data_IF_670858529926
#
_entry.id   IF_670858529926
#
_cell.length_a   1.000
_cell.length_b   1.000
_cell.length_c   1.000
_cell.angle_alpha   90.00
_cell.angle_beta   90.00
_cell.angle_gamma   90.00
#
_symmetry.space_group_name_H-M   'P 1'
#
loop_
_entity.id
_entity.type
_entity.pdbx_description
1 polymer ?
#
# COMPACT_ATOMS: atom_id res chain seq x y z
N UNK A 1 1.56 26.70 13.67
CA UNK A 1 1.90 25.53 12.85
C UNK A 1 1.82 24.36 13.92
N UNK A 2 1.17 24.01 14.35
CA UNK A 2 0.62 22.67 15.56
C UNK A 2 1.69 21.68 15.07
N UNK A 3 2.07 20.71 16.19
CA UNK A 3 3.12 20.29 15.87
C UNK A 3 2.32 18.81 14.94
N UNK A 4 2.85 18.58 13.79
CA UNK A 4 2.55 16.93 13.44
C UNK A 4 3.29 16.30 14.28
N UNK A 5 2.97 15.64 15.20
CA UNK A 5 3.07 13.80 15.55
C UNK A 5 4.82 14.44 16.47
N UNK A 6 4.83 14.70 17.44
CA UNK A 6 6.02 15.19 17.78
C UNK A 6 6.14 13.55 19.12
N UNK A 7 6.69 13.12 18.65
CA UNK A 7 7.59 11.99 19.31
C UNK A 7 6.59 11.26 20.32
N UNK A 8 5.79 11.02 20.54
CA UNK A 8 5.23 9.58 21.37
C UNK A 8 5.67 8.17 21.07
N UNK A 9 6.51 7.45 22.16
CA UNK A 9 7.59 6.81 22.13
C UNK A 9 6.86 5.47 22.90
N UNK A 10 5.69 5.69 23.22
CA UNK A 10 4.79 3.99 23.40
C UNK A 10 4.39 3.52 22.02
N UNK A 11 3.91 2.08 22.70
CA UNK A 11 3.10 1.41 21.78
C UNK A 11 2.03 2.13 21.52
N UNK A 12 1.86 2.65 20.27
CA UNK A 12 0.44 3.45 19.96
C UNK A 12 -0.26 2.26 19.69
N UNK A 13 -1.28 1.66 20.79
CA UNK A 13 -2.52 0.94 20.64
C UNK A 13 -3.85 1.63 19.23
N UNK A 14 -3.78 3.18 19.49
CA UNK A 14 -4.49 3.83 18.30
C UNK A 14 -3.75 4.55 18.10
N UNK A 15 -3.26 5.41 16.26
CA UNK A 15 -2.63 6.08 15.96
C UNK A 15 -3.33 7.09 16.44
N UNK A 16 -2.08 8.42 16.80
CA UNK A 16 -3.10 9.87 17.17
C UNK A 16 -3.81 10.34 15.88
N UNK A 17 -4.31 9.48 14.97
CA UNK A 17 -5.07 10.34 13.66
C UNK A 17 -6.17 9.35 13.37
N UNK A 18 -6.30 7.71 13.86
CA UNK A 18 -7.34 6.88 13.49
C UNK A 18 -8.70 7.47 13.39
N UNK A 19 -9.12 8.79 14.42
CA UNK A 19 -10.89 9.58 14.15
C UNK A 19 -10.14 10.46 12.51
N UNK A 20 -9.27 10.55 11.93
CA UNK A 20 -9.37 11.36 10.68
C UNK A 20 -9.17 10.21 9.35
N UNK A 21 -8.73 9.00 9.82
CA UNK A 21 -8.11 8.30 8.69
C UNK A 21 -8.96 7.08 8.42
N UNK A 22 -10.60 6.75 8.81
CA UNK A 22 -11.67 6.44 8.51
C UNK A 22 -12.71 7.35 7.83
N UNK A 23 -13.58 7.09 6.80
CA UNK A 23 -14.12 7.98 6.44
C UNK A 23 -14.93 7.37 5.00
N UNK A 24 -15.83 8.16 4.26
CA UNK A 24 -16.59 8.05 3.36
C UNK A 24 -16.98 9.27 2.15
N UNK A 25 -16.73 8.77 0.80
CA UNK A 25 -16.84 9.11 -0.26
C UNK A 25 -17.48 8.99 -1.43
N UNK A 26 -19.40 9.25 -1.38
CA UNK A 26 -19.80 8.38 -2.43
C UNK A 26 -20.07 7.42 -1.73
N UNK A 27 -19.79 5.83 -2.33
CA UNK A 27 -20.42 5.33 -1.90
C UNK A 27 -19.02 3.88 -1.20
N UNK A 28 -17.65 4.54 -1.06
CA UNK A 28 -16.47 3.98 -0.89
C UNK A 28 -16.58 4.11 0.79
N UNK A 29 -16.34 3.31 1.41
CA UNK A 29 -16.48 3.61 2.93
C UNK A 29 -14.71 3.00 3.02
N UNK A 30 -14.10 3.90 3.81
CA UNK A 30 -12.41 3.58 4.45
C UNK A 30 -12.92 3.30 5.26
N UNK A 31 -11.70 1.60 6.36
CA UNK A 31 -11.58 1.81 7.56
C UNK A 31 -10.22 1.41 7.77
N UNK A 32 -10.03 2.25 8.72
CA UNK A 32 -7.78 2.00 8.81
C UNK A 32 -7.91 1.20 10.66
N UNK A 33 -7.41 0.57 10.11
CA UNK A 33 -6.44 -0.18 11.75
C UNK A 33 -5.56 -0.19 11.79
N UNK A 34 -5.40 0.19 12.96
CA UNK A 34 -3.49 -0.05 13.36
C UNK A 34 -3.48 -0.94 14.42
N UNK A 35 -2.76 -1.99 13.30
CA UNK A 35 -1.75 -2.98 13.91
C UNK A 35 -0.56 -3.20 12.81
N UNK A 36 0.38 -2.20 13.50
CA UNK A 36 1.78 -2.35 12.60
C UNK A 36 2.57 -3.38 12.41
N UNK A 37 2.06 -4.59 13.69
CA UNK A 37 2.64 -5.77 12.62
C UNK A 37 1.68 -7.20 13.18
N UNK A 38 0.59 -7.20 13.18
CA UNK A 38 -0.51 -7.51 12.91
C UNK A 38 -0.85 -8.29 14.03
N UNK A 39 -0.05 -8.10 14.84
CA UNK A 39 0.18 -8.80 16.26
C UNK A 39 -1.78 -9.06 16.82
N UNK A 40 -2.15 -8.43 16.81
CA UNK A 40 -3.32 -7.93 17.52
C UNK A 40 -4.92 -8.72 16.65
N UNK A 41 -4.36 -8.65 15.50
CA UNK A 41 -5.13 -9.30 14.32
C UNK A 41 -4.87 -10.78 14.90
N UNK A 42 -4.06 -11.47 15.02
CA UNK A 42 -3.34 -12.84 14.61
C UNK A 42 -4.00 -13.41 16.07
N UNK A 43 -4.18 -12.66 17.60
CA UNK A 43 -4.50 -13.32 18.72
C UNK A 43 -6.14 -13.09 18.79
N UNK A 44 -6.72 -12.55 17.66
CA UNK A 44 -8.14 -12.26 18.34
C UNK A 44 -8.96 -13.39 17.56
N UNK A 45 -9.60 -13.87 17.70
CA UNK A 45 -10.43 -14.99 17.51
C UNK A 45 -11.77 -14.11 16.05
N UNK A 46 -12.08 -13.00 16.98
CA UNK A 46 -12.82 -12.65 16.29
C UNK A 46 -12.71 -11.35 15.38
N UNK A 47 -11.60 -10.84 14.89
CA UNK A 47 -10.77 -10.44 14.20
C UNK A 47 -11.42 -10.24 12.64
N UNK A 48 -11.45 -11.42 11.88
CA UNK A 48 -12.05 -11.52 10.70
C UNK A 48 -13.26 -10.94 10.61
N UNK A 49 -14.14 -11.00 11.66
CA UNK A 49 -15.70 -10.58 11.90
C UNK A 49 -15.40 -9.32 12.22
N UNK A 50 -14.84 -8.48 13.19
CA UNK A 50 -15.20 -7.18 13.14
C UNK A 50 -14.49 -6.30 12.88
N UNK A 51 -13.58 -6.61 11.98
CA UNK A 51 -12.43 -5.58 11.06
C UNK A 51 -12.32 -5.78 9.37
N UNK A 52 -12.76 -7.07 9.19
CA UNK A 52 -12.64 -7.43 7.72
C UNK A 52 -13.36 -7.98 6.62
N UNK A 53 -14.35 -8.37 7.46
CA UNK A 53 -15.85 -9.22 7.35
C UNK A 53 -16.24 -8.53 5.97
N UNK A 54 -16.73 -7.58 6.26
CA UNK A 54 -17.46 -6.51 5.47
C UNK A 54 -16.17 -5.88 4.13
N UNK A 55 -15.38 -6.00 4.50
CA UNK A 55 -14.34 -5.29 3.34
C UNK A 55 -14.59 -6.23 2.10
N UNK A 56 -14.41 -5.53 0.55
CA UNK A 56 -14.18 -5.73 -0.32
C UNK A 56 -12.91 -5.46 -1.11
N UNK A 57 -12.12 -5.03 -0.39
CA UNK A 57 -10.48 -4.45 -0.59
C UNK A 57 -10.18 -4.40 0.55
N UNK A 58 -8.43 -5.09 1.19
CA UNK A 58 -8.00 -5.23 1.83
C UNK A 58 -6.64 -4.85 1.44
N UNK A 59 -6.63 -4.02 2.05
CA UNK A 59 -4.99 -3.40 1.83
C UNK A 59 -3.92 -3.44 3.52
N UNK A 60 -2.93 -4.10 2.98
CA UNK A 60 -1.84 -4.15 4.23
C UNK A 60 -0.74 -3.72 4.36
N UNK A 61 -0.38 -3.21 5.39
CA UNK A 61 1.03 -2.37 5.34
C UNK A 61 1.68 -2.71 6.45
N UNK A 62 2.34 -3.40 6.86
CA UNK A 62 3.12 -3.93 8.31
C UNK A 62 4.62 -3.91 8.13
N UNK A 63 5.30 -4.30 7.28
CA UNK A 63 6.51 -4.27 7.45
C UNK A 63 7.62 -2.89 7.76
N UNK A 64 6.90 -1.64 7.42
CA UNK A 64 7.71 -0.32 8.18
C UNK A 64 8.11 -0.84 9.84
N UNK A 65 7.42 -1.61 10.16
CA UNK A 65 7.30 -1.33 11.56
C UNK A 65 8.23 -3.02 12.64
N UNK A 66 9.37 -3.13 11.45
CA UNK A 66 10.06 -4.19 11.73
C UNK A 66 11.33 -4.16 11.59
N UNK A 67 11.98 -3.45 11.64
CA UNK A 67 13.42 -2.41 11.31
C UNK A 67 13.88 -2.92 12.59
N UNK A 68 13.96 -3.36 14.18
CA UNK A 68 14.29 -4.08 14.95
C UNK A 68 14.68 -5.34 14.98
N UNK A 69 13.90 -6.41 14.11
CA UNK A 69 13.57 -8.00 13.90
C UNK A 69 14.44 -8.15 12.84
N UNK A 70 15.00 -9.45 12.72
CA UNK A 70 15.95 -10.17 11.81
C UNK A 70 14.38 -10.81 10.76
N UNK A 71 15.57 -10.60 9.28
CA UNK A 71 14.62 -11.18 8.29
C UNK A 71 14.08 -12.74 8.49
N UNK A 72 14.10 -13.29 9.20
CA UNK A 72 13.08 -14.70 9.31
C UNK A 72 12.06 -14.81 9.76
N UNK A 73 12.23 -14.01 10.95
CA UNK A 73 10.84 -13.71 11.90
C UNK A 73 9.93 -12.34 10.95
N UNK A 74 10.47 -11.51 10.26
CA UNK A 74 9.94 -10.59 8.72
C UNK A 74 9.01 -11.35 8.37
N UNK A 75 9.92 -12.37 7.30
CA UNK A 75 9.30 -13.16 6.44
C UNK A 75 7.77 -14.12 7.27
N UNK A 76 8.16 -14.21 8.50
CA UNK A 76 7.40 -15.52 8.78
C UNK A 76 6.24 -14.65 9.31
N UNK A 77 6.58 -13.58 9.59
CA UNK A 77 5.09 -12.29 10.33
C UNK A 77 4.18 -12.36 9.29
N UNK A 78 4.58 -11.72 7.98
CA UNK A 78 4.40 -11.21 6.84
C UNK A 78 3.11 -12.41 6.46
N UNK A 79 3.96 -13.68 6.24
CA UNK A 79 3.14 -14.55 5.63
C UNK A 79 1.91 -15.12 6.80
N UNK A 80 2.33 -15.37 7.46
CA UNK A 80 1.19 -15.38 8.68
C UNK A 80 0.21 -14.47 8.58
N UNK A 81 0.43 -13.52 8.84
CA UNK A 81 -0.37 -12.11 8.76
C UNK A 81 -1.43 -12.26 7.38
N UNK A 82 -0.82 -11.94 6.22
CA UNK A 82 -1.53 -12.48 4.71
C UNK A 82 -2.10 -13.12 4.78
N UNK A 83 -1.80 -14.87 5.50
CA UNK A 83 -3.03 -16.23 5.48
C UNK A 83 -3.71 -16.14 6.07
N UNK A 84 -3.38 -15.27 7.43
CA UNK A 84 -4.66 -15.08 8.10
C UNK A 84 -5.69 -14.30 7.93
N UNK A 85 -5.49 -12.84 6.73
CA UNK A 85 -6.13 -12.05 6.75
C UNK A 85 -7.09 -12.92 5.25
N UNK A 86 -6.25 -13.56 4.46
CA UNK A 86 -6.70 -14.62 3.48
C UNK A 86 -7.64 -15.53 3.60
N UNK A 87 -7.59 -16.10 4.58
CA UNK A 87 -8.54 -17.16 5.52
C UNK A 87 -10.02 -16.51 5.82
N UNK A 88 -9.79 -15.07 6.18
CA UNK A 88 -10.96 -14.35 6.65
C UNK A 88 -12.46 -14.90 5.81
N UNK A 89 -13.52 -15.41 6.36
CA UNK A 89 -14.81 -15.30 5.46
C UNK A 89 -15.42 -13.98 4.85
N UNK A 90 -15.69 -14.25 3.22
CA UNK A 90 -15.84 -13.44 2.90
C UNK A 90 -17.56 -13.36 1.77
N UNK A 91 -17.90 -12.63 2.31
CA UNK A 91 -19.34 -12.69 1.27
C UNK A 91 -19.31 -11.91 0.07
N UNK A 92 -19.36 -12.21 -1.39
CA UNK A 92 -18.92 -11.78 -2.67
C UNK A 92 -20.54 -10.35 -2.73
N UNK A 93 -19.76 -9.40 -3.61
CA UNK A 93 -21.12 -8.09 -3.91
C UNK A 93 -20.80 -7.97 -5.36
N UNK A 94 -21.69 -7.32 -5.62
CA UNK A 94 -21.40 -7.05 -6.95
C UNK A 94 -20.86 -5.93 -7.27
N UNK A 95 -19.74 -6.49 -8.25
CA UNK A 95 -18.24 -5.84 -8.76
C UNK A 95 -16.91 -6.44 -7.94
N UNK A 96 -17.42 -7.12 -6.69
CA UNK A 96 -16.51 -7.53 -5.67
C UNK A 96 -16.48 -9.19 -5.91
N UNK A 97 -16.34 -9.86 -6.88
CA UNK A 97 -16.83 -11.28 -6.57
C UNK A 97 -15.83 -12.61 -5.91
N UNK A 98 -15.05 -11.35 -5.71
CA UNK A 98 -13.52 -11.90 -5.24
C UNK A 98 -13.04 -10.58 -4.21
N UNK A 99 -12.73 -11.16 -3.02
CA UNK A 99 -11.77 -9.81 -2.17
C UNK A 99 -10.34 -9.41 -2.69
N UNK A 100 -10.38 -8.07 -2.99
CA UNK A 100 -9.35 -7.88 -3.37
C UNK A 100 -8.28 -7.45 -2.20
N UNK A 101 -6.98 -8.27 -2.35
CA UNK A 101 -5.99 -8.57 -0.92
C UNK A 101 -4.24 -7.77 -1.91
N UNK A 102 -4.25 -6.92 -1.48
CA UNK A 102 -3.51 -6.08 -1.94
C UNK A 102 -2.23 -5.95 -0.96
N UNK A 103 -0.82 -6.27 -1.23
CA UNK A 103 0.04 -6.04 -0.35
C UNK A 103 0.52 -4.55 -0.11
N UNK A 104 0.52 -3.27 0.20
CA UNK A 104 1.01 -2.35 0.51
C UNK A 104 3.05 -2.61 1.26
N UNK A 105 3.90 -2.50 0.42
CA UNK A 105 4.88 -2.77 0.85
C UNK A 105 5.40 -1.38 1.62
N UNK A 106 6.36 -1.77 2.17
CA UNK A 106 7.37 -0.70 3.18
C UNK A 106 7.83 0.19 2.53
N UNK A 107 7.73 1.82 2.74
CA UNK A 107 8.69 2.62 2.07
C UNK A 107 10.26 2.86 2.10
N UNK A 108 11.17 3.56 1.71
CA UNK A 108 12.14 3.79 1.67
C UNK A 108 12.21 4.59 2.99
N UNK A 109 13.72 4.14 3.71
CA UNK A 109 13.91 4.44 4.67
C UNK A 109 15.02 5.49 5.08
N UNK A 110 14.97 6.40 6.05
CA UNK A 110 15.69 7.66 5.86
C UNK A 110 16.97 7.08 6.17
N UNK A 111 17.98 7.53 5.43
CA UNK A 111 19.18 7.75 6.37
C UNK A 111 20.02 7.95 7.20
N UNK A 112 19.47 7.56 8.78
CA UNK A 112 20.04 8.93 9.78
C UNK A 112 21.43 8.70 10.08
N UNK A 113 22.16 9.62 10.44
CA UNK A 113 23.51 9.92 10.80
C UNK A 113 23.91 10.11 12.10
N UNK A 114 22.61 10.90 12.63
CA UNK A 114 22.25 11.24 14.10
C UNK A 114 22.53 10.03 15.23
N UNK A 115 22.43 10.31 16.97
CA UNK A 115 22.47 10.17 17.75
C UNK A 115 21.12 9.05 18.04
N UNK A 116 20.02 9.17 16.95
CA UNK A 116 18.40 7.96 17.10
C UNK A 116 19.17 6.95 16.74
N UNK A 117 19.79 6.72 15.40
CA UNK A 117 20.67 5.11 15.22
C UNK A 117 20.96 4.85 16.24
N UNK A 118 21.71 4.90 17.42
CA UNK A 118 22.30 4.21 18.29
C UNK A 118 21.54 4.13 19.61
N UNK A 119 20.64 5.07 19.49
CA UNK A 119 19.67 5.26 20.65
C UNK A 119 18.76 4.21 20.56
N UNK A 120 18.12 3.85 19.73
CA UNK A 120 16.89 3.04 19.09
C UNK A 120 17.68 2.02 18.02
N UNK A 121 18.98 1.65 18.00
CA UNK A 121 18.87 0.52 17.30
C UNK A 121 18.53 0.67 15.98
N UNK A 122 17.86 1.48 15.29
CA UNK A 122 17.81 1.97 13.99
C UNK A 122 18.70 0.97 13.07
N UNK A 123 18.10 -0.53 12.85
CA UNK A 123 19.07 -0.79 11.72
C UNK A 123 18.24 -0.70 10.37
N UNK A 124 17.42 0.20 9.84
CA UNK A 124 16.49 0.31 8.70
C UNK A 124 17.86 1.15 7.80
N UNK A 125 17.89 -0.34 6.88
CA UNK A 125 18.64 0.25 5.51
C UNK A 125 18.14 -0.05 4.15
N UNK A 126 18.49 0.76 3.60
CA UNK A 126 17.74 0.85 1.96
C UNK A 126 18.10 -0.50 1.59
N UNK A 127 19.10 -0.66 1.56
CA UNK A 127 19.71 -2.39 0.70
C UNK A 127 19.21 -3.37 1.96
N UNK A 128 18.83 -3.56 3.24
CA UNK A 128 18.14 -4.23 4.21
C UNK A 128 16.48 -4.28 3.31
N UNK A 129 15.52 -3.09 3.59
CA UNK A 129 14.42 -3.18 2.98
C UNK A 129 14.34 -3.72 1.42
N UNK A 130 15.40 -3.50 0.44
CA UNK A 130 15.13 -3.79 -1.11
C UNK A 130 15.21 -5.72 -0.63
N UNK A 131 16.20 -6.05 0.04
CA UNK A 131 16.21 -7.40 0.55
C UNK A 131 15.07 -8.54 1.02
N UNK A 132 14.55 -7.64 1.61
CA UNK A 132 12.95 -8.14 2.75
C UNK A 132 11.86 -7.55 1.22
N UNK A 133 11.89 -6.54 0.46
CA UNK A 133 11.09 -6.49 -0.58
C UNK A 133 11.13 -7.97 -1.32
N UNK A 134 12.31 -8.16 -2.06
CA UNK A 134 12.58 -9.18 -3.18
C UNK A 134 11.98 -10.49 -2.36
N UNK A 135 12.01 -10.59 -1.18
CA UNK A 135 11.34 -12.58 0.11
C UNK A 135 9.74 -11.91 -0.30
N UNK A 136 9.37 -10.60 0.31
CA UNK A 136 8.14 -10.78 0.70
C UNK A 136 7.40 -10.53 -0.37
N UNK A 137 7.81 -9.94 -1.97
CA UNK A 137 6.90 -10.43 -3.02
C UNK A 137 7.03 -11.70 -3.60
N UNK A 138 7.73 -12.68 -3.04
CA UNK A 138 7.56 -13.77 -3.37
C UNK A 138 6.55 -14.41 -2.46
N UNK A 139 6.44 -14.27 -1.14
CA UNK A 139 5.18 -14.78 -0.38
C UNK A 139 3.67 -14.02 -0.47
N UNK A 140 3.92 -12.83 -1.26
CA UNK A 140 2.70 -12.17 -1.65
C UNK A 140 2.05 -12.89 -3.17
N UNK A 141 2.79 -13.44 -4.15
CA UNK A 141 2.46 -13.92 -5.29
C UNK A 141 2.20 -15.32 -5.01
N UNK A 142 2.64 -16.11 -4.08
CA UNK A 142 2.41 -17.33 -3.47
C UNK A 142 0.83 -17.16 -2.74
N UNK A 143 0.38 -16.13 -2.36
CA UNK A 143 -0.18 -16.21 -1.10
C UNK A 143 -1.58 -15.56 -2.23
N UNK A 144 -1.20 -15.39 -3.85
CA UNK A 144 -2.29 -14.55 -4.87
C UNK A 144 -2.64 -12.74 -4.32
N UNK A 145 -1.58 -12.19 -4.05
CA UNK A 145 -2.01 -11.18 -3.43
C UNK A 145 -1.22 -9.90 -4.84
N UNK A 146 -2.10 -8.65 -4.59
CA UNK A 146 -1.72 -8.05 -5.66
C UNK A 146 -0.15 -7.22 -4.07
N UNK A 147 0.71 -6.68 -5.18
CA UNK A 147 1.53 -5.90 -4.49
C UNK A 147 1.79 -4.59 -4.74
N UNK A 148 2.34 -3.06 -4.08
CA UNK A 148 2.36 -2.00 -4.54
C UNK A 148 3.98 -2.20 -3.73
N UNK A 149 4.85 -2.06 -4.37
CA UNK A 149 6.15 -0.82 -4.15
C UNK A 149 6.74 0.19 -3.62
N UNK A 150 5.87 0.49 -2.40
CA UNK A 150 6.50 1.96 -1.53
C UNK A 150 7.94 2.13 -1.93
N UNK A 151 8.77 1.08 -1.71
CA UNK A 151 10.18 1.47 -1.29
C UNK A 151 10.82 1.67 -2.87
N UNK A 152 10.09 1.13 -4.16
CA UNK A 152 10.79 1.64 -5.47
C UNK A 152 10.44 3.21 -5.22
N UNK A 153 9.00 3.75 -5.28
CA UNK A 153 8.65 4.70 -5.65
C UNK A 153 9.15 5.66 -4.79
N UNK A 154 9.54 5.58 -3.57
CA UNK A 154 10.10 6.47 -2.53
C UNK A 154 11.35 6.61 -1.83
N UNK A 155 12.08 5.63 -3.04
CA UNK A 155 13.37 5.40 -2.49
C UNK A 155 13.99 7.04 -3.43
N UNK A 156 13.82 7.45 -4.24
CA UNK A 156 14.61 8.92 -5.30
C UNK A 156 14.29 9.64 -4.11
N UNK A 157 13.35 9.97 -3.70
CA UNK A 157 12.53 10.73 -2.13
C UNK A 157 13.56 10.53 -1.00
N UNK A 158 14.32 9.52 -0.69
CA UNK A 158 14.70 8.58 0.77
C UNK A 158 15.04 9.76 2.18
N UNK A 159 15.44 11.09 1.18
CA UNK A 159 16.13 12.06 2.55
C UNK A 159 15.16 13.22 2.81
N UNK A 160 13.92 13.54 2.14
CA UNK A 160 12.93 13.65 2.21
C UNK A 160 12.63 13.75 3.91
N UNK A 161 11.86 12.81 4.36
CA UNK A 161 11.97 12.67 5.58
C UNK A 161 12.67 13.60 6.29
N UNK A 162 14.27 13.63 6.20
CA UNK A 162 14.81 14.65 7.35
C UNK A 162 14.32 16.16 7.36
N UNK A 163 13.60 16.69 6.24
CA UNK A 163 13.17 17.80 6.30
C UNK A 163 11.89 17.72 7.35
N UNK A 164 11.18 16.98 7.67
CA UNK A 164 10.07 16.63 8.42
C UNK A 164 10.24 16.14 9.50
N UNK A 165 9.72 15.03 10.17
CA UNK A 165 9.55 14.32 11.37
C UNK A 165 10.28 13.11 11.15
N UNK A 166 10.74 12.72 10.21
CA UNK A 166 12.34 12.00 9.85
C UNK A 166 11.64 10.32 9.76
N UNK A 167 10.52 10.04 9.49
CA UNK A 167 9.42 8.59 9.22
C UNK A 167 8.65 9.30 8.23
N UNK A 168 7.78 10.04 8.10
CA UNK A 168 6.87 10.13 6.73
C UNK A 168 7.16 11.09 5.51
N UNK A 169 6.67 10.50 4.80
CA UNK A 169 6.70 11.50 3.29
C UNK A 169 5.74 12.53 3.49
N UNK A 170 5.65 13.60 3.48
CA UNK A 170 5.16 14.76 3.61
C UNK A 170 5.20 15.72 3.07
N UNK A 171 5.90 16.67 2.36
CA UNK A 171 6.60 17.51 1.83
C UNK A 171 6.45 17.47 0.43
N UNK A 172 6.31 16.19 -0.71
CA UNK A 172 6.53 16.43 -2.00
C UNK A 172 5.40 15.16 -2.10
N UNK A 173 5.37 15.02 -3.56
CA UNK A 173 4.81 14.07 -4.37
C UNK A 173 4.77 12.65 -4.64
N UNK A 174 5.61 12.15 -3.54
CA UNK A 174 6.29 10.56 -3.10
C UNK A 174 4.94 9.71 -2.73
N UNK A 175 4.06 10.39 -2.34
CA UNK A 175 2.56 9.84 -1.73
C UNK A 175 2.22 9.43 -3.35
N UNK A 176 1.52 10.11 -4.14
CA UNK A 176 0.74 10.67 -5.35
C UNK A 176 1.01 9.04 -5.75
N UNK A 177 1.90 8.75 -6.47
CA UNK A 177 2.79 7.52 -7.38
C UNK A 177 1.99 6.21 -6.41
N UNK A 178 1.98 6.27 -5.34
CA UNK A 178 1.78 5.57 -4.30
C UNK A 178 0.14 5.30 -4.17
N UNK A 179 -0.30 6.31 -4.29
CA UNK A 179 -2.22 6.15 -3.83
C UNK A 179 -2.35 5.99 -5.44
N UNK A 180 -1.77 6.54 -6.83
CA UNK A 180 -1.91 6.09 -7.72
C UNK A 180 -2.12 4.72 -8.54
N UNK A 181 -1.06 3.73 -8.14
CA UNK A 181 -0.92 2.11 -8.02
C UNK A 181 -1.55 1.69 -7.62
N UNK A 182 -1.93 2.29 -5.68
CA UNK A 182 -2.95 1.17 -5.12
C UNK A 182 -4.28 1.42 -5.24
N UNK A 183 -4.82 2.46 -6.20
CA UNK A 183 -6.38 2.84 -6.84
C UNK A 183 -6.32 2.01 -7.49
N UNK A 184 -5.49 2.43 -9.04
CA UNK A 184 -5.21 0.89 -9.90
C UNK A 184 -5.35 -0.47 -9.96
N UNK A 185 -4.77 -0.70 -8.35
CA UNK A 185 -4.93 -2.37 -8.00
C UNK A 185 -6.17 -2.51 -7.10
N UNK A 186 -6.61 -1.83 -6.81
CA UNK A 186 -7.94 -1.84 -6.17
C UNK A 186 -9.22 -1.95 -6.98
N UNK A 187 -8.96 -1.52 -8.82
CA UNK A 187 -10.21 -1.36 -9.32
C UNK A 187 -11.40 -0.97 -9.32
N UNK A 188 -11.41 0.39 -8.29
CA UNK A 188 -12.26 1.26 -8.06
C UNK A 188 -12.76 2.28 -9.26
N UNK A 189 -11.76 2.42 -10.17
CA UNK A 189 -11.52 3.09 -11.39
C UNK A 189 -11.74 2.44 -12.72
N UNK A 190 -11.54 1.19 -12.74
CA UNK A 190 -12.12 0.51 -13.56
C UNK A 190 -13.90 0.47 -13.94
N UNK A 191 -14.63 0.55 -12.44
CA UNK A 191 -15.69 0.67 -12.51
C UNK A 191 -16.96 1.41 -13.19
N UNK A 192 -16.72 1.76 -14.33
CA UNK A 192 -18.02 2.09 -15.08
C UNK A 192 -19.08 0.89 -15.03
N UNK A 193 -19.38 0.62 -14.68
CA UNK A 193 -20.77 0.03 -14.41
C UNK A 193 -21.91 1.24 -15.01
N UNK A 194 -22.57 0.17 -15.81
CA UNK A 194 -23.59 -0.08 -16.62
C UNK A 194 -24.06 1.67 -17.07
N UNK A 195 -23.50 2.54 -17.84
CA UNK A 195 -23.97 3.81 -19.14
C UNK A 195 -23.46 2.92 -20.10
N UNK A 196 -24.84 2.41 -21.06
CA UNK A 196 -25.16 2.41 -22.12
C UNK A 196 -24.72 2.72 -22.68
N UNK A 197 -23.70 3.15 -23.11
CA UNK A 197 -23.35 4.44 -24.31
C UNK A 197 -22.50 3.90 -25.21
N UNK A 198 -23.04 3.64 -26.23
CA UNK A 198 -22.37 3.04 -27.72
C UNK A 198 -21.49 4.06 -28.03
N UNK A 199 -20.46 4.03 -27.70
CA UNK A 199 -18.90 4.30 -28.34
C UNK A 199 -18.12 3.46 -28.94
N UNK A 200 -18.63 2.94 -30.26
CA UNK A 200 -18.50 2.28 -31.40
C UNK A 200 -16.80 3.44 -31.38
N UNK A 201 -15.97 2.63 -31.48
CA UNK A 201 -14.65 2.71 -31.85
C UNK A 201 -14.49 2.28 -33.33
N UNK A 202 -14.91 3.97 -33.90
CA UNK A 202 -14.63 3.70 -35.18
C UNK A 202 -13.29 3.54 -35.51
N UNK A 203 -12.62 2.65 -36.01
CA UNK A 203 -11.63 2.33 -36.67
C UNK A 203 -11.88 3.15 -38.21
N UNK A 204 -11.12 4.44 -38.18
CA UNK A 204 -11.20 4.75 -39.52
C UNK A 204 -9.87 4.46 -39.75
N UNK A 205 -9.41 3.42 -40.20
CA UNK A 205 -8.81 3.27 -41.45
C UNK A 205 -8.77 4.01 -42.56
N UNK A 206 -7.85 4.94 -43.48
CA UNK A 206 -8.06 5.84 -44.65
C UNK A 206 -6.67 5.74 -44.87
N UNK A 207 -6.38 4.42 -45.50
CA UNK A 207 -5.07 4.58 -46.99
C UNK A 207 -6.26 5.47 -47.73
N UNK A 208 -5.84 6.95 -48.40
CA UNK A 208 -5.96 6.99 -49.02
C UNK A 208 -4.26 7.24 -49.63
N UNK A 209 -4.28 6.61 -50.63
CA UNK A 209 -3.37 6.32 -52.37
C UNK A 209 -3.49 7.88 -52.71
N UNK A 210 -1.83 8.76 -52.96
CA UNK A 210 -2.13 9.57 -53.97
C UNK A 210 -1.12 9.53 -54.58
N UNK A 211 -0.42 9.25 -55.77
CA UNK A 211 0.45 9.04 -56.78
C UNK A 211 0.64 10.82 -57.22
N UNK A 212 1.44 11.02 -57.30
CA UNK A 212 1.87 11.96 -58.75
C UNK A 212 2.80 13.49 -58.46
N UNK A 213 3.53 13.72 -58.64
CA UNK A 213 4.29 13.42 -59.93
C UNK A 213 6.39 14.20 -60.08
N UNK A 214 6.64 13.37 -61.05
CA UNK A 214 7.96 14.12 -60.97
C UNK A 214 8.03 15.48 -61.84
N UNK A 215 9.15 16.09 -61.88
CA UNK A 215 9.73 17.62 -62.72
C UNK A 215 9.53 18.60 -61.84
N UNK A 216 9.77 19.87 -61.64
CA UNK A 216 11.18 19.97 -62.25
C UNK A 216 12.27 20.25 -61.37
#
# INVERSE_FOLDING_TARGET
MLHRLKGNTDNLLDSEKTGHKSGSVGNLDINFLWDPRGIDFLNDDEACVERVQGANIIVLSTVAHYDDSPAPYVFSQVREMMSAVAACPYTPTPGFPIRKQILLYAPAVVQRQDEFVRKFKDHGTNLRMAYWRDEVYKIARELNWEFVDQLELTLPHSLEPLGTDMAHFLANDAIDPIVDELLGKTGLCDYTAGVSGNFRRKHRGKHSKRRGNFAT
#
